data_IF_062450929709
#
_entry.id   IF_062450929709
#
_cell.length_a   1.000
_cell.length_b   1.000
_cell.length_c   1.000
_cell.angle_alpha   90.00
_cell.angle_beta   90.00
_cell.angle_gamma   90.00
#
_symmetry.space_group_name_H-M   'P 1'
#
loop_
_entity.id
_entity.type
_entity.pdbx_description
1 polymer ?
#
# COMPACT_ATOMS: atom_id res chain seq x y z
N UNK A 1 -2.62 -8.70 -19.77
CA UNK A 1 -2.60 -8.24 -18.64
C UNK A 1 -3.22 -9.54 -17.99
N UNK A 2 -2.60 -9.70 -16.50
CA UNK A 2 -3.08 -10.67 -15.37
C UNK A 2 -4.94 -10.50 -15.40
N UNK A 3 -6.04 -11.15 -15.03
CA UNK A 3 -7.14 -11.07 -14.88
C UNK A 3 -7.22 -9.77 -14.02
N UNK A 4 -7.94 -8.57 -14.57
CA UNK A 4 -8.81 -7.56 -13.28
C UNK A 4 -10.17 -7.51 -13.16
N UNK A 5 -10.10 -7.54 -11.68
CA UNK A 5 -12.00 -7.75 -11.08
C UNK A 5 -11.85 -6.20 -11.06
N UNK A 6 -12.89 -6.06 -11.31
CA UNK A 6 -14.54 -4.50 -11.15
C UNK A 6 -14.26 -4.37 -9.53
N UNK A 7 -13.67 -3.17 -9.12
CA UNK A 7 -14.13 -2.77 -7.81
C UNK A 7 -14.61 -1.24 -7.74
N UNK A 8 -15.08 -1.17 -6.63
CA UNK A 8 -15.98 0.18 -6.83
C UNK A 8 -15.31 0.92 -5.45
N UNK A 9 -14.54 2.46 -5.45
CA UNK A 9 -14.61 2.46 -4.23
C UNK A 9 -14.69 4.03 -3.81
N UNK A 10 -14.92 5.45 -2.91
CA UNK A 10 -15.23 6.42 -3.10
C UNK A 10 -13.68 7.05 -2.62
N UNK A 11 -13.19 8.08 -3.42
CA UNK A 11 -12.21 8.76 -2.88
C UNK A 11 -12.83 10.45 -2.20
N UNK A 12 -12.08 10.87 -1.13
CA UNK A 12 -11.95 11.94 -0.80
C UNK A 12 -11.99 13.28 -1.86
N UNK A 13 -12.79 13.94 -1.90
CA UNK A 13 -12.74 15.30 -3.01
C UNK A 13 -11.61 15.52 -3.42
N UNK A 14 -10.32 15.92 -2.29
CA UNK A 14 -9.06 16.25 -2.22
C UNK A 14 -8.46 15.11 -2.99
N UNK A 15 -8.60 14.28 -2.77
CA UNK A 15 -7.86 12.94 -2.87
C UNK A 15 -7.84 13.06 -4.66
N UNK A 16 -9.26 12.74 -4.67
CA UNK A 16 -9.46 12.34 -5.96
C UNK A 16 -9.01 13.79 -7.22
N UNK A 17 -9.25 14.81 -6.84
CA UNK A 17 -8.57 16.04 -7.57
C UNK A 17 -7.19 15.76 -7.79
N UNK A 18 -6.09 15.50 -6.90
CA UNK A 18 -4.88 14.99 -6.84
C UNK A 18 -3.98 13.99 -7.42
N UNK A 19 -5.17 12.84 -7.35
CA UNK A 19 -4.74 11.29 -8.29
C UNK A 19 -5.41 12.19 -9.67
N UNK A 20 -6.15 12.59 -10.19
CA UNK A 20 -6.57 13.17 -11.65
C UNK A 20 -5.95 13.98 -12.10
N UNK A 21 -5.65 14.63 -11.35
CA UNK A 21 -3.90 16.28 -12.25
C UNK A 21 -2.41 14.81 -11.94
N UNK A 22 -2.32 13.94 -11.15
CA UNK A 22 -1.40 13.36 -11.48
C UNK A 22 -1.04 12.34 -12.17
N UNK A 23 -2.42 11.58 -12.50
CA UNK A 23 -2.76 10.81 -13.86
C UNK A 23 -2.38 11.32 -15.43
N UNK A 24 -3.32 12.82 -15.12
CA UNK A 24 -2.84 13.56 -16.33
C UNK A 24 -1.61 14.12 -16.99
N UNK A 25 -0.37 14.37 -15.55
CA UNK A 25 1.16 14.27 -15.92
C UNK A 25 2.04 13.73 -16.03
N UNK A 26 1.17 12.13 -15.55
CA UNK A 26 2.01 11.02 -15.84
C UNK A 26 1.48 10.01 -17.03
N UNK A 27 0.38 10.83 -17.74
CA UNK A 27 -0.62 9.73 -19.42
C UNK A 27 -0.41 8.69 -18.57
N UNK A 28 -1.31 8.41 -17.52
CA UNK A 28 -1.50 6.94 -17.21
C UNK A 28 -3.18 7.07 -16.22
N UNK A 29 -3.63 5.85 -16.51
CA UNK A 29 -5.38 5.58 -15.94
C UNK A 29 -5.21 5.82 -14.49
N UNK A 30 -6.12 6.73 -13.62
CA UNK A 30 -6.17 6.80 -12.28
C UNK A 30 -6.15 5.42 -11.30
N UNK A 31 -6.90 4.15 -12.30
CA UNK A 31 -6.79 2.90 -11.65
C UNK A 31 -5.35 2.23 -12.06
N UNK A 32 -4.71 2.54 -12.75
CA UNK A 32 -3.11 2.21 -12.83
C UNK A 32 -2.48 3.08 -11.43
N UNK A 33 -2.72 4.50 -11.48
CA UNK A 33 -1.87 4.55 -9.77
C UNK A 33 -2.31 3.98 -8.66
N UNK A 34 -4.05 3.97 -8.61
CA UNK A 34 -4.29 3.34 -7.30
C UNK A 34 -4.32 2.18 -6.99
N UNK A 35 -3.74 0.99 -8.51
CA UNK A 35 -3.50 -0.30 -8.13
C UNK A 35 -2.07 -0.28 -8.01
N UNK A 36 -0.71 0.74 -7.89
CA UNK A 36 0.67 0.51 -8.16
C UNK A 36 0.67 0.90 -6.12
N UNK A 37 -0.16 2.02 -5.93
CA UNK A 37 -0.26 2.77 -4.32
C UNK A 37 -0.65 1.42 -3.62
N UNK A 38 -1.92 0.51 -4.21
CA UNK A 38 -2.59 -0.30 -2.97
C UNK A 38 -1.38 -1.53 -3.46
N UNK A 39 -0.64 -2.16 -4.49
CA UNK A 39 0.48 -3.09 -4.69
C UNK A 39 1.42 -2.57 -3.69
N UNK A 40 1.95 -1.38 -3.41
CA UNK A 40 3.24 -0.97 -2.37
C UNK A 40 2.91 -1.45 -0.66
N UNK A 41 1.70 -0.54 -0.62
CA UNK A 41 1.04 -0.75 0.45
C UNK A 41 1.04 -2.22 1.16
N UNK A 42 0.82 -2.76 0.50
CA UNK A 42 0.45 -4.29 0.74
C UNK A 42 1.53 -5.02 0.65
N UNK A 43 2.54 -4.90 0.14
CA UNK A 43 3.45 -5.58 0.33
C UNK A 43 4.54 -5.00 1.87
N UNK A 44 4.68 -4.06 1.97
CA UNK A 44 5.17 -3.42 2.68
C UNK A 44 4.49 -4.08 4.38
N UNK A 45 2.59 -4.13 4.18
CA UNK A 45 2.40 -4.92 4.98
C UNK A 45 2.86 -6.25 5.32
N UNK A 46 2.90 -7.08 3.83
CA UNK A 46 3.25 -8.44 3.93
C UNK A 46 4.66 -8.54 4.36
N UNK A 47 5.41 -8.05 4.37
CA UNK A 47 6.80 -7.78 4.55
C UNK A 47 7.35 -7.59 5.97
N UNK A 48 6.62 -6.64 6.99
CA UNK A 48 6.55 -6.51 8.08
C UNK A 48 5.63 -7.54 9.18
N UNK A 49 4.51 -8.25 8.29
CA UNK A 49 3.54 -9.26 8.83
C UNK A 49 4.86 -10.55 8.60
N UNK A 50 5.71 -10.61 7.62
CA UNK A 50 6.77 -11.53 7.56
C UNK A 50 7.83 -11.44 8.87
N UNK A 51 8.25 -10.38 8.97
CA UNK A 51 9.30 -10.52 9.69
C UNK A 51 8.53 -10.41 11.37
N UNK A 52 7.31 -9.97 11.72
CA UNK A 52 6.43 -10.39 12.89
C UNK A 52 6.26 -11.83 13.01
N UNK A 53 6.48 -13.14 12.02
CA UNK A 53 6.40 -14.55 12.33
C UNK A 53 7.71 -14.97 12.10
N UNK A 54 8.44 -14.46 11.59
CA UNK A 54 10.05 -14.93 12.02
C UNK A 54 10.61 -14.78 13.61
N UNK A 55 10.25 -13.73 13.77
CA UNK A 55 10.41 -13.26 15.19
C UNK A 55 9.36 -14.00 16.37
N UNK A 56 8.40 -14.26 15.91
CA UNK A 56 7.70 -15.04 17.01
C UNK A 56 7.79 -15.69 18.18
N UNK A 57 9.18 -16.76 17.97
CA UNK A 57 10.14 -17.76 19.15
C UNK A 57 11.27 -16.81 19.42
N UNK A 58 11.25 -15.92 19.21
CA UNK A 58 12.47 -14.88 20.18
C UNK A 58 12.24 -14.22 21.27
N UNK A 59 12.86 -14.77 22.23
CA UNK A 59 12.66 -14.19 23.62
C UNK A 59 13.08 -12.85 23.52
N UNK A 60 12.02 -12.11 24.45
CA UNK A 60 11.90 -10.54 24.39
C UNK A 60 13.17 -10.30 25.29
N UNK A 61 13.92 -9.53 24.77
CA UNK A 61 14.68 -8.92 25.29
C UNK A 61 14.69 -7.26 26.37
N UNK A 62 15.05 -6.94 27.75
CA UNK A 62 14.84 -6.06 28.37
C UNK A 62 14.77 -5.02 27.75
N UNK A 63 13.72 -3.57 27.57
CA UNK A 63 14.26 -2.41 26.94
C UNK A 63 15.68 -1.83 28.47
N UNK A 64 16.87 -1.97 27.45
CA UNK A 64 17.82 -1.09 28.74
C UNK A 64 17.36 0.24 29.31
N UNK A 65 17.25 0.45 30.40
CA UNK A 65 16.95 1.48 30.97
C UNK A 65 18.74 1.73 31.47
N UNK A 66 19.12 2.76 30.95
CA UNK A 66 19.83 3.91 31.34
C UNK A 66 19.84 4.57 32.70
#
# INVERSE_FOLDING_TARGET
MPRSRRSTFYLADDVHRALRRRAAQTDQPMSALVNDALRRALAEDASDLAIARRRRSERAVPFAAR
#
